data_IF_365706942741
#
_entry.id   IF_365706942741
#
_cell.length_a   1.000
_cell.length_b   1.000
_cell.length_c   1.000
_cell.angle_alpha   90.00
_cell.angle_beta   90.00
_cell.angle_gamma   90.00
#
_symmetry.space_group_name_H-M   'P 1'
#
loop_
_entity.id
_entity.type
_entity.pdbx_description
1 polymer ?
#
# COMPACT_ATOMS: atom_id res chain seq x y z
N UNK A 1 22.42 -6.76 16.69
CA UNK A 1 22.12 -8.25 16.65
C UNK A 1 21.33 -8.68 15.36
N UNK A 2 22.42 -9.03 14.42
CA UNK A 2 21.37 -9.44 12.88
C UNK A 2 21.22 -11.11 12.83
N UNK A 3 20.67 -12.32 13.94
CA UNK A 3 20.91 -13.20 13.59
C UNK A 3 20.43 -13.86 12.47
N UNK A 4 20.98 -14.72 11.90
CA UNK A 4 20.46 -15.34 10.48
C UNK A 4 19.48 -16.08 11.08
N UNK A 5 18.75 -16.44 10.53
CA UNK A 5 17.22 -17.21 10.70
C UNK A 5 18.10 -18.69 11.36
N UNK A 6 17.79 -19.58 11.98
CA UNK A 6 18.32 -21.18 11.97
C UNK A 6 17.49 -21.65 11.55
N UNK A 7 18.23 -23.35 10.78
CA UNK A 7 17.19 -23.70 9.89
C UNK A 7 16.25 -24.41 10.47
N UNK A 8 15.74 -24.40 11.79
CA UNK A 8 14.76 -24.79 12.15
C UNK A 8 14.02 -23.88 12.13
N UNK A 9 13.71 -22.38 12.10
CA UNK A 9 13.09 -21.48 12.21
C UNK A 9 12.64 -21.23 10.71
N UNK A 10 13.50 -21.79 9.67
CA UNK A 10 13.73 -21.99 8.56
C UNK A 10 12.32 -22.86 8.05
N UNK A 11 12.63 -23.98 8.63
CA UNK A 11 11.76 -25.06 8.35
C UNK A 11 9.91 -24.46 8.71
N UNK A 12 10.31 -24.71 9.84
CA UNK A 12 9.26 -23.75 10.17
C UNK A 12 8.32 -22.90 9.60
N UNK A 13 9.19 -21.68 9.01
CA UNK A 13 8.76 -20.76 8.27
C UNK A 13 8.15 -21.87 6.76
N UNK A 14 8.84 -22.40 6.46
CA UNK A 14 8.21 -23.55 4.96
C UNK A 14 6.77 -24.17 5.51
N UNK A 15 7.21 -24.71 6.79
CA UNK A 15 5.72 -25.31 7.20
C UNK A 15 4.67 -24.39 6.63
N UNK A 16 4.29 -23.21 7.96
CA UNK A 16 3.37 -22.44 7.60
C UNK A 16 3.31 -21.65 6.29
N UNK A 17 4.07 -21.32 5.49
CA UNK A 17 3.87 -21.37 4.37
C UNK A 17 3.28 -22.09 3.18
N UNK A 18 3.15 -23.27 3.70
CA UNK A 18 2.99 -24.54 2.72
C UNK A 18 1.30 -24.58 3.14
N UNK A 19 0.82 -24.37 4.62
CA UNK A 19 -0.49 -24.38 5.01
C UNK A 19 -1.23 -23.45 4.55
N UNK A 20 -0.75 -22.45 4.71
CA UNK A 20 -1.21 -20.80 4.56
C UNK A 20 -1.24 -20.22 3.34
N UNK A 21 0.48 -19.83 2.49
CA UNK A 21 0.57 -19.52 1.41
C UNK A 21 1.27 -20.44 0.50
N UNK A 22 0.79 -21.34 -0.04
CA UNK A 22 1.47 -22.11 -0.99
C UNK A 22 2.79 -22.04 -2.25
N UNK A 23 1.43 -20.98 -2.62
CA UNK A 23 2.14 -19.99 -4.01
C UNK A 23 3.60 -19.69 -4.12
N UNK A 24 3.71 -19.12 -2.46
CA UNK A 24 5.04 -18.42 -2.35
C UNK A 24 6.43 -19.17 -1.76
N UNK A 25 6.21 -20.50 -1.25
CA UNK A 25 6.80 -21.38 -1.60
C UNK A 25 8.17 -22.04 -2.54
N UNK A 26 7.70 -22.07 -3.69
CA UNK A 26 9.25 -21.86 -4.50
C UNK A 26 9.77 -20.83 -4.50
N UNK A 27 9.33 -19.48 -4.63
CA UNK A 27 10.63 -18.04 -4.54
C UNK A 27 10.76 -18.14 -3.44
N UNK A 28 10.61 -18.76 -1.60
CA UNK A 28 11.78 -18.79 -0.49
C UNK A 28 12.38 -20.01 -1.28
N UNK A 29 12.28 -20.96 -1.38
CA UNK A 29 13.16 -22.29 -1.32
C UNK A 29 14.11 -21.98 -2.45
N UNK A 30 13.23 -20.96 -3.87
CA UNK A 30 14.79 -20.19 -4.87
C UNK A 30 15.74 -19.06 -4.05
N UNK A 31 15.14 -18.50 -3.20
CA UNK A 31 16.15 -17.67 -2.50
C UNK A 31 16.82 -18.82 -1.48
N UNK A 32 16.52 -19.46 -0.74
CA UNK A 32 17.68 -20.36 0.05
C UNK A 32 18.59 -21.39 -1.04
N UNK A 33 17.92 -21.33 -1.89
CA UNK A 33 19.06 -22.31 -3.15
C UNK A 33 20.04 -21.36 -4.04
N UNK A 34 19.55 -19.97 -3.74
CA UNK A 34 20.76 -19.28 -4.65
C UNK A 34 21.48 -18.72 -3.75
N UNK A 35 21.64 -18.21 -2.56
CA UNK A 35 22.25 -17.45 -1.60
C UNK A 35 22.12 -18.42 -0.30
N UNK A 36 23.71 -18.52 0.05
CA UNK A 36 24.65 -18.63 1.40
C UNK A 36 23.83 -17.82 2.28
N UNK A 37 23.08 -17.01 2.21
CA UNK A 37 22.68 -16.41 4.01
C UNK A 37 21.46 -15.10 2.94
N UNK A 38 20.35 -15.09 3.65
CA UNK A 38 19.88 -13.83 3.01
C UNK A 38 20.01 -12.43 2.67
N UNK A 39 21.03 -12.11 3.83
CA UNK A 39 21.69 -10.96 3.80
C UNK A 39 22.95 -10.91 2.59
N UNK A 40 22.96 -11.96 1.48
CA UNK A 40 23.95 -11.91 0.61
C UNK A 40 22.99 -11.29 -0.54
N UNK A 41 22.11 -11.47 -0.64
CA UNK A 41 20.82 -11.21 -1.75
C UNK A 41 20.55 -10.07 -2.19
N UNK A 42 20.29 -10.09 -3.55
CA UNK A 42 20.55 -8.18 -4.11
C UNK A 42 19.59 -7.40 -3.25
N UNK A 43 19.72 -6.22 -3.12
CA UNK A 43 18.90 -5.43 -2.37
C UNK A 43 18.01 -4.68 -2.88
N UNK A 44 17.49 -5.20 -4.11
CA UNK A 44 16.01 -5.38 -5.08
C UNK A 44 15.08 -6.27 -4.45
N UNK A 45 15.75 -8.29 -4.40
CA UNK A 45 14.87 -9.08 -4.15
C UNK A 45 15.21 -8.78 -2.27
N UNK A 46 15.50 -8.15 -1.91
CA UNK A 46 15.59 -7.89 -0.42
C UNK A 46 14.46 -6.90 0.14
N UNK A 47 14.52 -5.66 -1.50
CA UNK A 47 12.99 -4.86 -1.43
C UNK A 47 11.97 -5.74 -1.66
N UNK A 48 11.92 -6.40 -2.51
CA UNK A 48 10.37 -7.41 -3.17
C UNK A 48 10.27 -8.29 -1.78
N UNK A 49 10.83 -9.06 -1.48
CA UNK A 49 10.27 -9.85 0.19
C UNK A 49 9.59 -8.69 1.01
N UNK A 50 10.58 -7.65 1.31
CA UNK A 50 9.92 -6.82 2.16
C UNK A 50 8.52 -6.44 1.71
N UNK A 51 8.30 -6.17 0.29
CA UNK A 51 7.14 -5.23 -0.17
C UNK A 51 5.90 -6.80 -0.49
N UNK A 52 6.20 -7.66 -0.42
CA UNK A 52 5.35 -8.59 -0.47
C UNK A 52 4.99 -9.26 0.61
N UNK A 53 6.06 -9.39 2.16
CA UNK A 53 5.51 -9.52 3.46
C UNK A 53 5.12 -8.64 4.04
N UNK A 54 4.84 -7.05 3.66
CA UNK A 54 4.20 -5.69 4.08
C UNK A 54 3.22 -6.07 4.05
N UNK A 55 1.97 -5.71 5.39
CA UNK A 55 0.76 -5.55 5.81
C UNK A 55 0.08 -4.73 5.22
N UNK A 56 0.26 -4.19 3.97
CA UNK A 56 -0.24 -3.58 3.05
C UNK A 56 -1.20 -4.18 1.97
N UNK A 57 -2.41 -3.80 1.58
CA UNK A 57 -3.24 -4.55 1.05
C UNK A 57 -2.83 -4.82 -0.88
N UNK A 58 -3.04 -6.18 -1.33
CA UNK A 58 -2.62 -6.52 -2.38
C UNK A 58 -2.75 -5.64 -3.55
N UNK A 59 -4.31 -4.97 -3.86
CA UNK A 59 -4.36 -3.80 -4.45
C UNK A 59 -3.70 -2.68 -4.47
N UNK A 60 -2.52 -2.89 -3.43
CA UNK A 60 -2.10 -1.24 -3.01
C UNK A 60 -0.80 -1.89 -3.64
N UNK A 61 -0.17 -2.93 -3.59
CA UNK A 61 1.32 -3.50 -4.74
C UNK A 61 0.92 -3.67 -6.00
N UNK A 62 0.15 -4.65 -6.64
CA UNK A 62 -0.51 -4.39 -7.61
C UNK A 62 -1.58 -3.93 -7.67
N UNK A 63 -1.61 -2.41 -8.85
CA UNK A 63 -2.76 -1.87 -8.81
C UNK A 63 -3.73 -2.35 -9.92
N UNK A 64 -4.69 -2.53 -9.43
CA UNK A 64 -6.37 -3.20 -10.60
C UNK A 64 -6.40 -2.00 -11.86
N UNK A 65 -5.11 -1.99 -12.63
CA UNK A 65 -5.56 -1.54 -13.84
C UNK A 65 -5.22 -2.59 -14.88
N UNK A 66 -5.65 -2.78 -16.25
CA UNK A 66 -5.94 -3.67 -17.23
C UNK A 66 -4.89 -3.50 -17.85
N UNK A 67 -3.59 -2.62 -18.20
CA UNK A 67 -2.28 -2.39 -18.45
C UNK A 67 -1.57 -3.14 -17.81
N UNK A 68 -1.35 -2.89 -16.24
CA UNK A 68 -0.89 -3.17 -15.56
C UNK A 68 -1.13 -4.61 -15.13
N UNK A 69 -2.15 -5.26 -15.11
CA UNK A 69 -2.31 -6.64 -15.13
C UNK A 69 -2.07 -7.48 -16.54
N UNK A 70 -2.25 -6.88 -17.77
CA UNK A 70 -2.42 -7.32 -18.64
C UNK A 70 -0.87 -7.70 -18.50
N UNK A 71 0.18 -7.07 -18.17
CA UNK A 71 1.48 -6.94 -18.15
C UNK A 71 2.17 -7.55 -17.29
N UNK A 72 1.77 -7.96 -16.05
CA UNK A 72 1.99 -9.26 -14.66
C UNK A 72 1.59 -10.46 -15.91
N UNK A 73 0.56 -10.97 -16.04
CA UNK A 73 0.03 -11.70 -16.96
C UNK A 73 0.93 -12.19 -17.96
N UNK A 74 2.09 -10.98 -18.88
CA UNK A 74 2.31 -11.69 -19.79
C UNK A 74 3.66 -11.89 -19.25
N UNK A 75 4.56 -11.67 -17.69
CA UNK A 75 5.43 -11.94 -17.57
C UNK A 75 5.15 -13.30 -16.69
N UNK A 76 4.37 -13.27 -15.94
CA UNK A 76 3.74 -14.74 -15.94
C UNK A 76 3.69 -15.91 -16.48
N UNK A 77 3.41 -15.72 -17.63
CA UNK A 77 3.13 -16.71 -19.09
C UNK A 77 4.57 -16.75 -19.67
N UNK A 78 5.49 -16.00 -19.10
CA UNK A 78 6.89 -16.04 -19.33
C UNK A 78 7.47 -15.29 -21.02
N UNK A 79 6.39 -14.37 -21.13
CA UNK A 79 7.15 -12.96 -22.24
C UNK A 79 7.95 -12.98 -21.71
N UNK A 80 9.00 -12.31 -22.40
CA UNK A 80 10.07 -11.06 -22.30
C UNK A 80 9.79 -10.04 -22.55
N UNK A 81 9.21 -9.37 -21.58
CA UNK A 81 8.62 -7.92 -21.28
C UNK A 81 9.97 -6.77 -21.63
N UNK A 82 11.57 -7.17 -21.56
CA UNK A 82 12.34 -6.08 -21.74
C UNK A 82 12.50 -6.27 -23.44
N UNK A 83 11.90 -6.80 -23.79
CA UNK A 83 12.16 -6.48 -25.64
C UNK A 83 11.25 -5.46 -26.05
N UNK A 84 10.21 -4.79 -25.11
CA UNK A 84 9.38 -3.92 -25.85
C UNK A 84 9.53 -2.41 -25.06
N UNK A 85 9.92 -1.44 -24.97
CA UNK A 85 10.13 -0.08 -24.23
C UNK A 85 9.20 0.06 -23.54
N UNK A 86 7.89 0.09 -24.29
CA UNK A 86 6.42 0.51 -23.48
C UNK A 86 6.18 -0.26 -22.52
N UNK A 87 6.24 -1.48 -22.47
CA UNK A 87 6.12 -2.88 -21.30
C UNK A 87 7.26 -2.16 -20.57
N UNK A 88 8.48 -2.04 -20.52
CA UNK A 88 9.53 -1.74 -20.02
C UNK A 88 9.36 -0.45 -18.81
N UNK A 89 9.32 1.02 -20.00
CA UNK A 89 8.40 2.14 -19.26
C UNK A 89 7.43 1.52 -17.67
N UNK A 90 6.29 0.34 -18.73
CA UNK A 90 4.57 0.92 -17.70
C UNK A 90 5.34 -0.23 -16.44
N UNK A 91 6.59 -1.26 -16.92
CA UNK A 91 6.81 -1.88 -15.93
C UNK A 91 7.68 -0.92 -14.23
N UNK A 92 8.34 -0.39 -14.81
CA UNK A 92 9.09 0.47 -14.44
C UNK A 92 8.41 1.49 -13.37
N UNK A 93 7.23 2.12 -13.66
CA UNK A 93 6.65 3.42 -13.69
C UNK A 93 5.19 2.69 -12.97
N UNK A 94 5.12 1.64 -12.65
CA UNK A 94 3.87 0.81 -12.32
C UNK A 94 4.25 0.02 -10.95
N UNK A 95 5.35 -0.59 -11.30
CA UNK A 95 5.64 -1.70 -10.58
C UNK A 95 7.41 -1.85 -10.12
N UNK A 96 7.78 -0.45 -9.83
CA UNK A 96 9.07 -0.39 -9.58
C UNK A 96 10.22 -1.55 -8.80
N UNK A 97 9.80 -1.95 -7.77
CA UNK A 97 10.74 -2.93 -6.99
C UNK A 97 10.31 -4.12 -7.87
N UNK A 98 9.21 -4.25 -8.58
CA UNK A 98 9.74 -5.77 -9.33
C UNK A 98 10.68 -5.88 -10.67
N UNK A 99 10.45 -4.29 -11.02
CA UNK A 99 11.33 -3.91 -12.23
C UNK A 99 12.81 -4.16 -11.84
N UNK A 100 13.47 -3.44 -10.66
CA UNK A 100 14.24 -3.63 -10.16
C UNK A 100 14.95 -4.71 -9.68
N UNK A 101 14.13 -5.63 -9.57
CA UNK A 101 14.73 -7.68 -8.85
C UNK A 101 14.56 -7.89 -10.26
N UNK A 102 13.67 -7.96 -11.48
CA UNK A 102 14.11 -8.40 -12.60
C UNK A 102 15.59 -8.27 -13.43
N UNK A 103 15.98 -6.46 -13.24
CA UNK A 103 17.20 -6.15 -13.25
C UNK A 103 17.93 -6.41 -13.35
N UNK A 104 18.16 -6.43 -11.65
CA UNK A 104 19.30 -7.01 -10.78
C UNK A 104 19.83 -8.30 -11.28
N UNK A 105 18.79 -9.56 -11.54
CA UNK A 105 18.97 -10.47 -11.68
C UNK A 105 19.47 -10.78 -13.19
N UNK A 106 19.57 -9.96 -14.07
CA UNK A 106 19.94 -10.07 -15.37
C UNK A 106 18.33 -11.01 -16.22
N UNK A 107 17.84 -11.12 -15.59
CA UNK A 107 16.71 -11.82 -16.30
C UNK A 107 15.76 -10.87 -17.18
N UNK A 108 15.10 -11.24 -18.19
CA UNK A 108 14.34 -10.66 -19.16
C UNK A 108 13.09 -11.36 -19.18
N UNK A 109 13.17 -12.40 -18.22
CA UNK A 109 11.52 -13.32 -17.87
C UNK A 109 11.44 -13.20 -16.31
N UNK A 110 10.20 -13.52 -16.11
CA UNK A 110 10.05 -14.10 -14.63
C UNK A 110 10.45 -15.14 -14.32
N UNK A 111 11.46 -15.44 -13.10
CA UNK A 111 11.90 -16.81 -12.91
C UNK A 111 10.22 -17.77 -12.81
N UNK A 112 10.52 -19.18 -13.48
CA UNK A 112 9.40 -19.94 -12.95
C UNK A 112 9.22 -20.26 -11.45
N UNK A 113 10.14 -19.95 -10.60
CA UNK A 113 9.92 -20.04 -8.97
C UNK A 113 9.14 -19.24 -8.51
N UNK A 114 8.82 -18.04 -9.19
CA UNK A 114 8.09 -16.83 -8.78
C UNK A 114 6.78 -16.71 -9.11
N UNK A 115 6.55 -17.25 -10.31
CA UNK A 115 5.27 -17.22 -11.29
C UNK A 115 3.66 -17.46 -10.31
N UNK A 116 4.20 -19.00 -9.20
CA UNK A 116 2.51 -19.42 -8.32
C UNK A 116 2.62 -17.84 -7.75
N UNK A 117 3.32 -17.42 -7.14
CA UNK A 117 3.03 -16.39 -6.10
C UNK A 117 2.63 -15.11 -6.87
N UNK A 118 3.04 -14.64 -7.88
CA UNK A 118 3.04 -13.81 -8.44
C UNK A 118 1.17 -13.75 -9.58
N UNK A 119 0.87 -15.01 -9.86
CA UNK A 119 -0.70 -15.26 -9.95
C UNK A 119 -1.43 -15.38 -8.92
N UNK A 120 -0.75 -15.45 -7.78
CA UNK A 120 -2.02 -15.40 -6.32
C UNK A 120 -2.49 -13.70 -5.94
N UNK A 121 -0.91 -12.97 -6.18
CA UNK A 121 -1.22 -11.66 -5.71
C UNK A 121 -1.87 -10.85 -6.87
N UNK A 122 -1.88 -11.42 -8.03
CA UNK A 122 -2.60 -10.69 -9.36
C UNK A 122 -4.10 -11.32 -9.12
N UNK A 123 -4.60 -12.47 -8.91
CA UNK A 123 -5.42 -12.81 -8.50
C UNK A 123 -6.33 -12.07 -7.32
N UNK A 124 -5.73 -12.09 -5.97
CA UNK A 124 -5.77 -10.94 -5.10
C UNK A 124 -6.27 -9.64 -4.70
N UNK A 125 -5.36 -9.11 -6.20
CA UNK A 125 -5.17 -7.40 -6.21
C UNK A 125 -6.53 -6.96 -6.82
N UNK A 126 -7.01 -8.22 -7.63
CA UNK A 126 -8.56 -8.13 -8.43
C UNK A 126 -9.74 -8.06 -7.18
N UNK A 127 -9.85 -8.93 -6.63
CA UNK A 127 -10.51 -9.48 -5.85
C UNK A 127 -11.64 -8.35 -4.89
N UNK A 128 -10.89 -7.33 -4.27
CA UNK A 128 -11.96 -6.71 -3.75
C UNK A 128 -12.93 -5.77 -4.75
N UNK A 129 -12.56 -5.36 -5.92
CA UNK A 129 -13.12 -4.92 -7.38
C UNK A 129 -14.10 -5.53 -7.84
N UNK A 130 -14.49 -7.18 -7.98
CA UNK A 130 -15.32 -7.55 -8.70
C UNK A 130 -16.52 -7.76 -7.97
N UNK A 131 -16.62 -7.36 -6.75
CA UNK A 131 -18.19 -7.66 -6.04
C UNK A 131 -18.86 -5.96 -5.95
N UNK A 132 -18.25 -5.24 -6.05
CA UNK A 132 -18.33 -3.94 -6.14
C UNK A 132 -19.04 -2.80 -4.65
N UNK A 133 -18.95 -3.93 -3.79
CA UNK A 133 -19.44 -3.79 -2.42
C UNK A 133 -19.20 -2.61 -1.59
N UNK A 134 -20.14 -1.29 -2.69
CA UNK A 134 -20.15 -0.11 -1.85
C UNK A 134 -20.38 -0.54 -0.43
N UNK A 135 -19.88 -0.62 0.73
CA UNK A 135 -20.28 -0.47 1.86
C UNK A 135 -21.54 0.06 2.18
N UNK A 136 -22.28 -1.50 2.76
CA UNK A 136 -23.71 -0.59 3.50
C UNK A 136 -24.29 0.58 3.52
N UNK A 137 -25.49 0.95 2.98
CA UNK A 137 -25.19 2.69 3.05
C UNK A 137 -25.63 2.37 4.98
N UNK A 138 -24.89 3.44 5.85
CA UNK A 138 -25.14 3.60 7.22
C UNK A 138 -26.38 4.58 6.67
N UNK A 139 -27.30 4.30 8.05
CA UNK A 139 -27.91 5.60 8.28
C UNK A 139 -27.54 6.96 8.60
N UNK A 140 -28.31 8.04 7.76
CA UNK A 140 -27.49 8.95 8.37
C UNK A 140 -28.30 9.95 9.84
N UNK A 141 -27.36 9.12 10.87
CA UNK A 141 -27.51 9.44 11.92
C UNK A 141 -26.55 10.75 12.03
N UNK A 142 -27.26 12.30 11.50
CA UNK A 142 -27.03 13.63 11.92
C UNK A 142 -27.36 13.97 13.16
N UNK A 143 -26.61 13.88 14.13
CA UNK A 143 -26.76 13.82 15.81
C UNK A 143 -25.46 14.40 16.47
N UNK A 144 -24.68 15.02 15.35
CA UNK A 144 -23.65 16.02 16.47
C UNK A 144 -23.25 17.11 15.61
N UNK A 145 -23.52 18.46 15.49
CA UNK A 145 -22.68 19.25 15.31
C UNK A 145 -21.29 19.25 15.33
N UNK A 146 -20.59 19.02 14.31
CA UNK A 146 -19.64 18.49 14.48
C UNK A 146 -18.30 19.51 15.16
N UNK A 147 -18.46 20.19 16.72
CA UNK A 147 -17.94 20.86 17.38
C UNK A 147 -16.45 21.67 16.91
N UNK A 148 -16.01 19.95 16.51
CA UNK A 148 -14.38 20.24 16.32
C UNK A 148 -14.03 20.30 14.49
N UNK A 149 -14.79 20.60 13.52
CA UNK A 149 -14.88 20.48 12.26
C UNK A 149 -15.62 21.52 11.77
N UNK A 150 -15.14 22.62 10.85
CA UNK A 150 -14.97 23.26 9.82
C UNK A 150 -14.85 23.23 8.52
N UNK A 151 -15.96 23.15 7.45
CA UNK A 151 -15.85 22.94 5.60
C UNK A 151 -16.75 23.50 5.38
N UNK A 152 -16.66 24.40 5.08
CA UNK A 152 -17.92 25.70 4.71
C UNK A 152 -18.18 25.23 3.30
N UNK A 153 -17.17 24.71 2.33
CA UNK A 153 -17.27 24.66 0.71
C UNK A 153 -17.04 22.87 0.62
N UNK A 154 -17.24 22.16 1.67
CA UNK A 154 -17.70 20.43 1.82
C UNK A 154 -18.19 19.86 3.03
N UNK A 155 -19.51 20.14 2.32
CA UNK A 155 -20.38 19.57 3.48
C UNK A 155 -20.31 18.15 3.88
N UNK A 156 -20.71 17.21 4.71
CA UNK A 156 -20.50 15.65 4.71
C UNK A 156 -22.03 15.25 4.14
N UNK A 157 -21.60 14.31 2.75
CA UNK A 157 -22.71 13.81 1.75
C UNK A 157 -22.63 12.35 2.33
N UNK A 158 -22.25 11.78 3.04
CA UNK A 158 -22.56 10.46 3.38
C UNK A 158 -21.39 9.81 4.67
N UNK A 159 -22.29 9.02 5.48
CA UNK A 159 -21.64 8.48 6.29
C UNK A 159 -20.31 8.25 5.99
N UNK A 160 -18.98 7.48 7.05
CA UNK A 160 -17.92 6.59 7.11
C UNK A 160 -18.31 4.90 6.74
N UNK A 161 -19.35 4.58 7.17
CA UNK A 161 -19.70 3.48 7.49
C UNK A 161 -18.40 2.60 8.57
N UNK A 162 -18.56 1.67 8.99
CA UNK A 162 -18.15 0.69 9.80
C UNK A 162 -17.07 -0.56 8.61
N UNK A 163 -16.35 -0.63 9.23
CA UNK A 163 -15.41 -1.39 8.45
C UNK A 163 -14.63 -2.55 9.21
N UNK A 164 -14.72 -3.49 9.29
CA UNK A 164 -13.82 -5.00 9.52
C UNK A 164 -12.58 -4.59 10.28
N UNK A 165 -11.82 -3.79 9.29
CA UNK A 165 -10.89 -3.68 9.41
C UNK A 165 -10.73 -2.37 10.46
N UNK A 166 -11.77 -2.02 11.28
CA UNK A 166 -11.38 -1.14 12.44
C UNK A 166 -11.51 -1.89 13.33
N UNK A 167 -11.57 -3.04 14.02
CA UNK A 167 -11.67 -3.99 14.92
C UNK A 167 -10.18 -4.36 15.13
N UNK A 168 -9.71 -4.97 13.92
CA UNK A 168 -8.13 -5.30 14.14
C UNK A 168 -7.49 -3.72 14.47
N UNK A 169 -6.73 -3.57 15.16
CA UNK A 169 -5.05 -2.74 15.06
C UNK A 169 -4.08 -3.12 14.89
N UNK A 170 -4.30 -3.37 13.53
CA UNK A 170 -2.91 -4.02 12.84
C UNK A 170 -1.77 -2.90 12.81
N UNK A 171 -1.07 -2.57 13.58
CA UNK A 171 0.60 -1.56 13.47
C UNK A 171 0.60 -2.29 11.86
N UNK A 172 0.63 -0.95 10.72
CA UNK A 172 1.20 -1.01 9.98
C UNK A 172 2.35 -0.56 9.88
N UNK A 173 3.47 -1.77 9.58
CA UNK A 173 4.70 -1.63 9.82
C UNK A 173 5.75 -1.46 8.49
N UNK A 174 5.12 -0.84 7.32
CA UNK A 174 5.53 -0.40 6.50
C UNK A 174 6.02 0.81 5.96
N UNK A 175 5.87 1.39 6.91
CA UNK A 175 6.58 2.61 7.55
C UNK A 175 6.92 3.20 9.15
N UNK A 176 8.13 2.90 9.18
CA UNK A 176 8.74 3.25 10.70
C UNK A 176 8.82 5.14 10.46
N UNK A 177 7.55 5.36 10.68
CA UNK A 177 8.01 7.04 10.61
C UNK A 177 8.26 7.75 12.44
N UNK A 178 9.76 7.58 12.52
CA UNK A 178 10.46 7.35 13.87
C UNK A 178 9.76 9.25 14.30
N UNK A 179 8.68 9.46 15.13
CA UNK A 179 8.66 10.58 15.78
C UNK A 179 9.03 10.43 16.89
N UNK A 180 10.18 11.18 17.54
CA UNK A 180 10.50 11.38 18.81
C UNK A 180 9.18 11.59 19.93
N UNK A 181 9.05 10.64 20.55
CA UNK A 181 7.95 10.38 21.23
C UNK A 181 7.98 11.36 22.16
N UNK A 182 7.84 12.86 21.98
CA UNK A 182 7.79 13.72 23.20
C UNK A 182 6.10 13.65 23.33
N UNK A 183 6.61 14.01 24.86
CA UNK A 183 5.27 13.46 25.88
C UNK A 183 3.83 14.67 25.76
N UNK A 184 4.33 15.90 24.75
CA UNK A 184 3.38 17.09 24.79
C UNK A 184 3.06 17.25 23.49
N UNK A 185 2.64 16.60 22.73
CA UNK A 185 1.92 16.64 21.29
C UNK A 185 0.66 16.62 21.69
N UNK A 186 -0.08 17.94 21.38
CA UNK A 186 -1.38 18.32 21.66
C UNK A 186 -2.32 18.03 20.92
N UNK A 187 -3.53 17.46 20.66
CA UNK A 187 -4.58 17.71 19.70
C UNK A 187 -3.84 18.65 18.62
N UNK A 188 -3.52 18.52 17.40
CA UNK A 188 -3.41 18.93 16.24
C UNK A 188 -4.72 18.91 15.32
N UNK A 189 -4.44 20.20 14.43
CA UNK A 189 -5.43 20.19 13.45
C UNK A 189 -4.94 19.84 12.11
N UNK A 190 -6.05 19.01 11.58
CA UNK A 190 -5.74 18.51 10.35
C UNK A 190 -6.65 19.91 9.31
N UNK A 191 -5.94 19.71 8.79
CA UNK A 191 -6.14 21.24 7.38
C UNK A 191 -6.38 20.47 6.28
N UNK A 192 -7.13 21.12 5.06
CA UNK A 192 -7.10 20.45 3.62
C UNK A 192 -7.01 21.69 2.73
N UNK A 193 -6.25 21.47 1.99
CA UNK A 193 -5.92 22.57 0.54
C UNK A 193 -5.87 21.77 -0.93
N UNK A 194 -6.82 22.71 -1.60
CA UNK A 194 -6.41 22.88 -2.82
C UNK A 194 -5.28 22.93 -3.51
N UNK A 195 -4.89 22.33 -4.41
CA UNK A 195 -3.29 22.60 -5.36
C UNK A 195 -3.19 24.38 -5.27
N UNK A 196 -4.18 25.08 -5.32
CA UNK A 196 -4.24 26.44 -5.43
C UNK A 196 -3.90 27.46 -4.21
N UNK A 197 -3.75 26.43 -2.96
CA UNK A 197 -3.37 27.09 -2.00
C UNK A 197 -4.77 27.30 -0.70
N UNK A 198 -6.03 27.29 -1.64
CA UNK A 198 -7.33 27.23 -0.89
C UNK A 198 -7.56 26.38 0.34
N UNK A 199 -7.88 26.81 1.76
CA UNK A 199 -8.13 25.98 2.53
C UNK A 199 -9.63 26.01 2.58
N UNK A 200 -10.10 24.66 2.63
CA UNK A 200 -11.50 24.22 1.96
C UNK A 200 -12.08 24.04 3.64
N UNK A 201 -11.61 23.61 4.86
CA UNK A 201 -11.85 23.49 5.86
C UNK A 201 -10.72 22.96 7.41
N UNK A 202 -11.36 22.23 7.75
CA UNK A 202 -10.15 22.23 9.04
C UNK A 202 -11.29 20.94 9.93
N UNK A 203 -10.44 19.69 10.55
CA UNK A 203 -10.64 19.35 11.81
C UNK A 203 -10.03 19.41 13.04
N UNK A 204 -9.96 19.21 14.02
CA UNK A 204 -9.45 19.12 14.94
C UNK A 204 -9.04 17.53 15.78
N UNK A 205 -7.51 17.56 15.51
CA UNK A 205 -7.20 16.01 15.50
C UNK A 205 -7.73 15.41 17.45
N UNK A 206 -8.26 14.45 17.62
CA UNK A 206 -8.53 14.27 19.26
C UNK A 206 -7.16 13.04 19.81
N UNK A 207 -6.34 13.02 18.77
CA UNK A 207 -5.07 12.03 18.95
C UNK A 207 -4.56 12.14 17.61
N UNK A 208 -3.18 11.75 18.18
CA UNK A 208 -2.08 11.78 17.31
C UNK A 208 -1.87 10.97 16.11
N UNK A 209 -1.75 11.95 14.77
CA UNK A 209 -1.35 11.41 13.95
C UNK A 209 -2.23 9.81 13.09
N UNK A 210 -3.70 10.05 12.62
CA UNK A 210 -4.06 9.18 12.27
C UNK A 210 -5.06 8.95 10.91
N UNK A 211 -4.03 8.26 10.09
CA UNK A 211 -5.30 8.11 8.65
C UNK A 211 -6.35 8.24 8.72
N UNK A 212 -7.16 8.17 10.00
CA UNK A 212 -8.66 7.89 10.27
C UNK A 212 -9.42 9.02 9.82
N UNK A 213 -8.63 10.49 10.14
CA UNK A 213 -8.90 11.73 10.05
C UNK A 213 -9.36 12.22 8.78
N UNK A 214 -8.34 12.09 7.69
CA UNK A 214 -7.77 12.11 6.40
C UNK A 214 -8.96 11.00 5.47
N UNK A 215 -8.83 10.19 6.30
CA UNK A 215 -9.52 9.27 5.34
C UNK A 215 -11.39 9.34 5.73
N UNK A 216 -11.44 9.92 6.95
CA UNK A 216 -13.15 10.17 7.14
C UNK A 216 -13.60 11.69 6.18
N UNK A 217 -12.65 12.57 6.08
CA UNK A 217 -13.21 13.62 5.48
C UNK A 217 -13.32 13.64 4.36
N UNK A 218 -11.97 12.47 3.11
CA UNK A 218 -12.15 12.01 1.88
C UNK A 218 -13.40 10.95 1.26
N UNK A 219 -13.91 10.11 2.29
CA UNK A 219 -14.57 9.53 2.12
C UNK A 219 -16.25 10.38 2.16
N UNK A 220 -16.50 11.34 3.61
CA UNK A 220 -17.86 11.99 3.89
C UNK A 220 -17.83 12.96 3.05
N UNK A 221 -17.13 13.74 2.79
CA UNK A 221 -17.36 14.95 1.91
C UNK A 221 -17.15 14.72 0.69
N UNK A 222 -16.75 14.06 -0.12
CA UNK A 222 -16.64 13.84 -1.48
C UNK A 222 -16.87 13.02 -2.17
N UNK A 223 -17.69 13.39 -3.52
CA UNK A 223 -18.50 12.83 -4.12
C UNK A 223 -17.37 11.59 -4.25
N UNK A 224 -16.61 11.67 -5.39
CA UNK A 224 -15.12 10.87 -5.94
C UNK A 224 -13.77 10.89 -5.07
N UNK A 225 -13.44 10.10 -5.12
CA UNK A 225 -12.04 10.47 -4.56
C UNK A 225 -11.10 11.24 -5.02
N UNK A 226 -10.38 12.22 -4.49
CA UNK A 226 -9.11 12.93 -4.71
C UNK A 226 -8.28 12.40 -5.55
N UNK A 227 -7.95 12.49 -7.00
CA UNK A 227 -6.96 12.09 -8.30
C UNK A 227 -5.70 11.79 -7.13
N UNK A 228 -4.93 12.84 -6.76
CA UNK A 228 -3.64 13.09 -5.66
C UNK A 228 -4.18 13.32 -4.44
N UNK A 229 -3.52 12.97 -3.93
CA UNK A 229 -3.47 13.21 -2.29
C UNK A 229 -1.79 13.31 -1.89
N UNK A 230 -1.49 14.32 -0.99
CA UNK A 230 -0.39 14.80 -0.73
C UNK A 230 -0.39 14.93 0.64
N UNK A 231 0.28 14.10 1.25
CA UNK A 231 0.10 14.36 2.42
C UNK A 231 1.47 13.51 3.68
N UNK A 232 1.91 14.02 4.43
CA UNK A 232 2.90 13.78 5.72
C UNK A 232 2.70 12.30 6.05
N UNK A 233 2.02 11.46 6.01
CA UNK A 233 1.80 10.09 6.79
C UNK A 233 1.20 9.16 4.86
N UNK A 234 1.10 9.78 3.94
CA UNK A 234 0.71 9.17 2.97
C UNK A 234 1.05 7.70 2.59
N UNK A 235 1.63 7.04 3.39
CA UNK A 235 2.21 5.74 3.26
C UNK A 235 1.35 4.78 4.19
N UNK A 236 0.89 5.72 5.29
CA UNK A 236 -0.38 4.60 6.20
C UNK A 236 -1.74 5.04 5.84
N UNK A 237 -1.93 6.22 5.10
CA UNK A 237 -3.48 6.86 4.82
C UNK A 237 -3.66 5.49 3.50
N UNK A 238 -2.48 5.47 2.46
CA UNK A 238 -2.86 4.46 1.39
C UNK A 238 -3.60 3.14 1.47
N UNK A 239 -2.71 2.12 2.82
CA UNK A 239 -3.10 1.12 3.65
C UNK A 239 -4.34 1.15 3.83
N UNK A 240 -4.50 2.55 4.70
CA UNK A 240 -6.01 2.46 5.60
C UNK A 240 -7.02 2.42 4.50
N UNK A 241 -6.95 3.70 3.82
CA UNK A 241 -7.86 3.86 2.83
C UNK A 241 -7.96 2.24 2.04
N UNK A 242 -7.33 1.96 1.03
CA UNK A 242 -7.29 0.27 0.36
C UNK A 242 -7.73 -0.79 1.20
N UNK A 243 -7.63 -0.81 2.40
CA UNK A 243 -8.00 -1.72 3.52
C UNK A 243 -9.85 -1.71 3.98
N UNK A 244 -9.90 -0.67 3.54
CA UNK A 244 -11.78 -0.22 3.77
C UNK A 244 -12.61 -0.11 2.56
N UNK A 245 -11.74 0.92 1.61
CA UNK A 245 -12.98 1.38 0.99
C UNK A 245 -12.15 1.53 -0.49
N UNK A 246 -11.77 0.15 -0.67
CA UNK A 246 -10.38 0.04 -2.33
C UNK A 246 -11.43 0.59 -3.03
N UNK A 247 -12.59 0.30 -3.73
CA UNK A 247 -13.36 1.04 -4.85
C UNK A 247 -13.09 2.57 -5.10
N UNK A 248 -13.90 2.93 -4.04
CA UNK A 248 -13.60 4.51 -3.53
C UNK A 248 -12.08 5.15 -4.05
N UNK A 249 -10.97 4.25 -3.53
CA UNK A 249 -9.63 4.97 -3.68
C UNK A 249 -9.05 4.66 -4.95
N UNK A 250 -9.26 3.59 -5.50
CA UNK A 250 -8.99 2.88 -6.79
C UNK A 250 -8.15 3.79 -7.73
N UNK A 251 -8.53 5.18 -8.01
CA UNK A 251 -7.86 6.09 -8.87
C UNK A 251 -6.97 6.86 -8.43
N UNK A 252 -6.93 7.19 -6.94
CA UNK A 252 -6.31 7.85 -6.22
C UNK A 252 -5.14 7.26 -6.20
N UNK A 253 -3.93 8.41 -6.54
CA UNK A 253 -2.23 8.48 -6.33
C UNK A 253 -2.25 9.25 -4.31
N UNK A 254 -1.31 8.36 -3.68
CA UNK A 254 -1.36 8.78 -2.23
C UNK A 254 0.25 9.57 -2.90
N UNK A 255 0.82 10.20 -2.41
CA UNK A 255 1.95 11.42 -2.36
C UNK A 255 2.40 11.40 -0.89
N UNK A 256 3.46 11.27 -0.18
CA UNK A 256 4.70 12.07 0.75
C UNK A 256 4.91 13.10 0.73
N UNK A 257 4.62 14.13 1.49
CA UNK A 257 5.24 15.45 1.28
C UNK A 257 6.37 15.18 1.05
N UNK A 258 7.25 16.30 0.55
CA UNK A 258 9.21 15.87 0.11
C UNK A 258 9.58 16.51 1.35
N UNK A 259 9.07 17.27 2.49
CA UNK A 259 9.65 17.71 3.55
C UNK A 259 10.12 16.77 4.59
N UNK A 260 8.86 15.75 4.83
CA UNK A 260 8.99 14.79 5.61
C UNK A 260 9.52 13.40 5.20
N UNK A 261 10.05 13.32 3.70
CA UNK A 261 9.97 12.02 3.20
C UNK A 261 11.54 11.50 4.01
N UNK A 262 12.42 12.44 4.46
CA UNK A 262 13.60 11.77 4.97
C UNK A 262 13.07 10.71 6.56
N UNK A 263 12.05 11.06 6.77
CA UNK A 263 11.57 10.27 7.70
C UNK A 263 11.04 8.46 7.59
N UNK A 264 11.40 8.47 6.61
CA UNK A 264 10.34 7.46 6.22
C UNK A 264 11.10 6.45 5.71
N UNK A 265 11.01 5.54 6.17
CA UNK A 265 12.05 4.07 6.13
C UNK A 265 11.21 3.04 5.88
N UNK A 266 10.80 2.09 5.02
CA UNK A 266 10.52 0.75 4.12
C UNK A 266 9.47 1.42 4.01
N UNK A 267 8.77 2.08 3.26
CA UNK A 267 8.04 2.88 2.28
C UNK A 267 8.39 2.45 1.04
N UNK A 268 7.51 1.52 0.34
CA UNK A 268 7.74 1.16 -0.90
C UNK A 268 7.63 2.24 -1.28
N UNK A 269 8.28 3.05 -2.71
CA UNK A 269 8.60 3.54 -3.62
C UNK A 269 7.27 3.36 -4.75
N UNK A 270 5.68 3.97 -4.06
CA UNK A 270 4.67 3.56 -4.99
C UNK A 270 4.58 5.66 -5.38
N UNK A 271 5.06 5.92 -6.22
CA UNK A 271 5.23 7.16 -7.12
C UNK A 271 5.29 8.30 -6.07
N UNK A 272 6.50 7.93 -5.76
CA UNK A 272 6.97 9.70 -4.88
C UNK A 272 7.91 10.84 -5.61
N UNK A 273 7.49 11.83 -5.88
CA UNK A 273 8.52 12.96 -6.47
C UNK A 273 7.31 13.49 -7.23
N UNK A 274 6.78 14.69 -6.57
CA UNK A 274 6.74 16.28 -7.48
C UNK A 274 7.69 17.15 -6.77
#
# INVERSE_FOLDING_TARGET
MHGNITDHQFRELIEQLTAHCPSVVPFVNWIDATYETFVDSPPSVKSLVRAIAASSPVCGFIRPNENVHGLIGELISGVNVFSCPVKVKLLHEECPVLFAALRDLGSSILPRTWRPMFQELLTKSLAPFIDGTSAPPASFSDVHADVLSFFPTLPKRRPRNFYLADATRRKEEICTKKHPGHSFFLPGIFTLFCPHGFNYGFEVMQKHESPNVPFTIFLTRFGKAPRIIIYDNACNLHSYCLNRNPVFFKDTIFLVDRFHWKNHKGCMRQRLYI
#
